data_IF_307022204014
#
_entry.id   IF_307022204014
#
_cell.length_a   1.000
_cell.length_b   1.000
_cell.length_c   1.000
_cell.angle_alpha   90.00
_cell.angle_beta   90.00
_cell.angle_gamma   90.00
#
_symmetry.space_group_name_H-M   'P 1'
#
loop_
_entity.id
_entity.type
_entity.pdbx_description
1 polymer ?
#
# COMPACT_ATOMS: atom_id res chain seq x y z
N UNK A 1 4.81 4.22 1.89
CA UNK A 1 4.16 2.93 1.07
C UNK A 1 4.81 1.71 1.18
N UNK A 2 4.60 0.66 1.15
CA UNK A 2 4.88 -1.04 1.02
C UNK A 2 4.58 -1.43 -0.79
N UNK A 3 5.44 -1.88 -1.52
CA UNK A 3 4.98 -2.39 -2.67
C UNK A 3 5.47 -3.97 -2.41
N UNK A 4 4.46 -4.76 -2.89
CA UNK A 4 4.60 -6.09 -3.04
C UNK A 4 5.71 -6.32 -4.41
N UNK A 5 6.24 -7.38 -3.90
CA UNK A 5 7.41 -8.29 -4.78
C UNK A 5 6.82 -9.17 -5.61
N UNK A 6 7.61 -9.28 -6.95
CA UNK A 6 6.96 -9.87 -8.13
C UNK A 6 6.98 -11.52 -7.42
N UNK A 7 7.62 -12.00 -6.30
CA UNK A 7 7.71 -13.42 -5.79
C UNK A 7 6.54 -12.48 -4.50
N UNK A 8 5.77 -12.82 -4.20
CA UNK A 8 4.67 -12.03 -3.22
C UNK A 8 5.24 -13.21 -1.98
N UNK A 9 5.27 -13.98 -1.86
CA UNK A 9 5.23 -14.70 -0.15
C UNK A 9 6.53 -15.51 -0.01
N UNK A 10 6.46 -15.73 1.27
CA UNK A 10 7.55 -15.69 2.26
C UNK A 10 7.55 -16.59 2.95
N UNK A 11 7.97 -18.08 3.02
CA UNK A 11 7.86 -19.19 4.58
C UNK A 11 8.64 -18.50 5.60
N UNK A 12 7.74 -18.08 6.73
CA UNK A 12 8.62 -17.92 8.07
C UNK A 12 8.54 -19.64 9.14
N UNK A 13 9.58 -19.60 9.38
CA UNK A 13 9.98 -21.02 10.00
C UNK A 13 9.13 -22.09 9.81
N UNK A 14 8.55 -22.60 8.72
CA UNK A 14 7.62 -23.22 8.17
C UNK A 14 6.39 -23.13 9.16
N UNK A 15 5.67 -22.23 9.51
CA UNK A 15 5.03 -22.11 10.61
C UNK A 15 4.35 -20.97 9.59
N UNK A 16 4.39 -20.10 9.30
CA UNK A 16 3.68 -18.85 8.86
C UNK A 16 4.27 -18.09 7.66
N UNK A 17 3.39 -17.82 6.22
CA UNK A 17 3.73 -16.72 5.04
C UNK A 17 3.65 -15.40 5.91
N UNK A 18 4.45 -15.07 5.30
CA UNK A 18 4.82 -13.77 4.93
C UNK A 18 4.73 -12.71 3.43
N UNK A 19 4.82 -11.52 3.51
CA UNK A 19 4.40 -11.04 1.88
C UNK A 19 5.94 -9.81 1.63
N UNK A 20 6.55 -10.49 0.77
CA UNK A 20 7.72 -9.86 0.80
C UNK A 20 7.39 -8.37 -0.65
N UNK A 21 8.17 -7.62 0.45
CA UNK A 21 7.60 -6.03 0.16
C UNK A 21 9.10 -5.38 0.09
N UNK A 22 8.61 -4.48 -0.70
CA UNK A 22 9.99 -3.49 -0.67
C UNK A 22 9.21 -1.82 -0.01
N UNK A 23 10.18 -1.21 0.52
CA UNK A 23 9.59 0.11 0.83
C UNK A 23 10.06 1.11 -0.33
N UNK A 24 8.72 2.03 -0.45
CA UNK A 24 8.87 3.09 -1.21
C UNK A 24 9.08 4.41 -0.56
N UNK A 25 10.11 5.29 -0.86
CA UNK A 25 10.71 6.61 -0.39
C UNK A 25 10.72 6.62 0.62
N UNK A 26 11.13 7.62 1.53
CA UNK A 26 11.35 8.14 2.99
C UNK A 26 9.80 7.40 3.48
N UNK A 27 9.69 7.23 4.92
CA UNK A 27 8.63 7.12 5.49
C UNK A 27 8.82 6.27 7.05
N UNK A 28 7.72 6.86 8.11
CA UNK A 28 8.02 6.29 9.45
C UNK A 28 7.07 5.24 8.86
N UNK A 29 8.06 3.91 10.11
CA UNK A 29 7.85 2.50 9.73
C UNK A 29 6.92 2.24 10.65
N UNK A 30 7.07 3.02 12.02
CA UNK A 30 6.00 2.74 13.02
C UNK A 30 4.54 2.98 13.41
N UNK A 31 4.16 3.71 12.59
CA UNK A 31 2.62 3.73 12.33
C UNK A 31 1.60 2.28 11.62
N UNK A 32 2.67 1.76 10.71
CA UNK A 32 2.44 0.39 9.79
C UNK A 32 2.10 -0.87 10.92
N UNK A 33 2.61 -0.68 12.18
CA UNK A 33 2.51 -1.90 12.90
C UNK A 33 1.51 -1.95 13.59
N UNK A 34 1.04 -3.10 14.09
CA UNK A 34 -0.24 -3.46 14.77
C UNK A 34 -1.65 -3.20 14.13
N UNK A 35 -1.71 -2.86 12.84
CA UNK A 35 -2.92 -2.17 12.32
C UNK A 35 -3.49 -3.27 11.40
N UNK A 36 -5.05 -3.50 10.82
CA UNK A 36 -5.20 -4.21 9.70
C UNK A 36 -5.05 -3.72 8.68
N UNK A 37 -3.94 -4.51 7.78
CA UNK A 37 -3.76 -4.15 6.58
C UNK A 37 -4.24 -4.76 5.05
N UNK A 38 -4.43 -4.11 4.15
CA UNK A 38 -4.93 -4.83 2.98
C UNK A 38 -3.81 -4.48 1.65
N UNK A 39 -4.07 -4.85 0.79
CA UNK A 39 -3.47 -4.59 -0.59
C UNK A 39 -4.56 -3.90 -1.37
N UNK A 40 -3.92 -2.91 -2.42
CA UNK A 40 -4.56 -2.24 -3.65
C UNK A 40 -4.14 -2.15 -4.77
N UNK A 41 -4.15 -1.98 -5.99
CA UNK A 41 -3.24 -1.62 -6.97
C UNK A 41 -3.81 -1.80 -8.27
N UNK A 42 -3.23 -2.24 -9.13
CA UNK A 42 -3.08 -2.37 -10.55
C UNK A 42 -2.61 -3.85 -10.81
N UNK A 43 -2.98 -4.64 -11.78
CA UNK A 43 -3.00 -5.82 -12.47
C UNK A 43 -2.64 -5.82 -13.88
N UNK A 44 -1.83 -6.29 -14.52
CA UNK A 44 -1.68 -6.08 -15.70
C UNK A 44 -2.57 -7.37 -16.42
N UNK A 45 -3.74 -7.92 -16.89
CA UNK A 45 -4.29 -9.00 -17.21
C UNK A 45 -3.86 -9.28 -18.64
N UNK A 46 -4.22 -10.81 -18.94
CA UNK A 46 -4.43 -11.01 -20.70
C UNK A 46 -6.38 -11.11 -20.68
N UNK A 47 -6.62 -10.33 -21.85
CA UNK A 47 -7.75 -10.78 -22.35
C UNK A 47 -7.62 -10.94 -23.99
N UNK A 48 -7.56 -11.98 -23.93
CA UNK A 48 -7.70 -12.63 -25.81
C UNK A 48 -6.33 -12.50 -25.64
N UNK A 49 -6.14 -11.22 -26.95
CA UNK A 49 -4.80 -10.76 -27.58
C UNK A 49 -4.03 -9.85 -27.13
N UNK A 50 -5.04 -9.20 -25.84
CA UNK A 50 -4.95 -7.84 -25.69
C UNK A 50 -4.28 -7.94 -24.05
N UNK A 51 -3.47 -7.15 -23.57
CA UNK A 51 -3.54 -6.99 -22.25
C UNK A 51 -3.93 -5.52 -21.18
N UNK A 52 -4.88 -6.17 -20.54
CA UNK A 52 -5.58 -4.63 -20.19
C UNK A 52 -5.43 -4.49 -18.88
N UNK A 53 -5.44 -3.43 -17.88
CA UNK A 53 -5.24 -3.16 -16.92
C UNK A 53 -6.37 -3.11 -15.89
N UNK A 54 -6.27 -4.27 -14.91
CA UNK A 54 -7.33 -4.01 -13.65
C UNK A 54 -7.40 -3.52 -12.53
N UNK A 55 -7.69 -2.52 -11.79
CA UNK A 55 -7.42 -2.11 -10.90
C UNK A 55 -8.38 -3.20 -9.64
N UNK A 56 -7.43 -3.35 -8.85
CA UNK A 56 -7.62 -4.37 -7.52
C UNK A 56 -7.83 -3.25 -6.39
N UNK A 57 -8.48 -4.20 -5.59
CA UNK A 57 -8.42 -3.82 -3.59
C UNK A 57 -9.54 -5.18 -3.19
N UNK A 58 -7.99 -5.46 -2.39
CA UNK A 58 -9.01 -6.40 -1.54
C UNK A 58 -9.10 -5.67 -0.43
N UNK A 59 -10.94 -5.99 -0.15
CA UNK A 59 -11.83 -5.16 0.59
C UNK A 59 -11.82 -5.65 2.13
N UNK A 60 -11.36 -6.57 2.52
CA UNK A 60 -10.79 -6.91 4.00
C UNK A 60 -10.08 -6.90 4.93
N UNK A 61 -9.75 -7.13 5.54
CA UNK A 61 -8.70 -7.23 6.77
C UNK A 61 -7.23 -8.32 6.59
N UNK A 62 -6.37 -8.01 5.55
CA UNK A 62 -5.74 -9.35 4.98
C UNK A 62 -4.20 -9.38 5.89
N UNK A 63 -3.89 -9.04 6.07
CA UNK A 63 -2.28 -8.73 6.89
C UNK A 63 -2.22 -7.78 7.70
N UNK A 64 -1.27 -8.23 8.68
CA UNK A 64 -0.46 -7.45 9.55
C UNK A 64 0.74 -7.51 9.93
N UNK A 65 1.88 -6.28 10.09
CA UNK A 65 2.92 -6.38 10.88
C UNK A 65 2.76 -6.42 11.86
N UNK A 66 2.75 -7.41 12.77
CA UNK A 66 2.95 -8.05 14.38
C UNK A 66 4.05 -7.31 14.79
N UNK A 67 4.22 -6.02 15.59
CA UNK A 67 5.31 -5.87 16.82
C UNK A 67 5.46 -6.68 17.40
N UNK A 68 6.75 -6.59 17.87
CA UNK A 68 7.69 -7.73 18.91
C UNK A 68 7.00 -7.73 20.29
N UNK A 69 6.99 -8.23 20.87
CA UNK A 69 6.82 -7.96 23.01
C UNK A 69 8.19 -7.24 23.49
N UNK A 70 8.03 -6.16 24.29
CA UNK A 70 9.09 -5.44 25.00
C UNK A 70 10.15 -7.10 25.35
N UNK A 71 10.15 -8.09 25.64
CA UNK A 71 11.02 -8.88 26.16
C UNK A 71 11.90 -9.52 24.88
N UNK A 72 11.06 -9.01 23.51
CA UNK A 72 12.04 -9.83 22.51
C UNK A 72 12.64 -8.83 21.99
N UNK A 73 11.92 -7.21 22.22
CA UNK A 73 12.61 -5.90 21.57
C UNK A 73 13.03 -4.99 22.26
N UNK A 74 14.04 -4.86 23.59
CA UNK A 74 13.81 -4.24 24.77
C UNK A 74 14.44 -2.60 24.29
N UNK A 75 15.36 -2.60 23.11
CA UNK A 75 15.31 -0.98 22.60
C UNK A 75 14.47 -0.88 21.91
N UNK A 76 13.40 -0.87 21.25
CA UNK A 76 12.54 -0.53 20.88
C UNK A 76 11.67 0.85 21.10
N UNK A 77 11.72 1.24 22.55
CA UNK A 77 11.72 2.41 23.41
C UNK A 77 12.75 3.50 22.99
N UNK A 78 13.88 3.12 22.84
CA UNK A 78 14.99 3.77 23.08
C UNK A 78 15.99 4.22 21.56
N UNK A 79 15.43 4.40 20.65
CA UNK A 79 15.53 4.50 19.13
C UNK A 79 15.89 3.11 18.27
N UNK A 80 15.27 2.44 18.29
CA UNK A 80 15.28 1.09 17.47
C UNK A 80 15.03 1.52 15.85
N UNK A 81 16.47 0.62 15.22
CA UNK A 81 16.55 1.20 13.82
C UNK A 81 15.69 -0.06 13.03
N UNK A 82 14.19 0.46 12.78
CA UNK A 82 14.14 -0.67 11.43
C UNK A 82 14.42 -1.25 10.39
N UNK A 83 14.84 -2.35 10.11
CA UNK A 83 14.92 -3.14 9.16
C UNK A 83 13.96 -3.24 8.38
N UNK A 84 13.89 -2.60 7.09
CA UNK A 84 12.64 -3.07 6.44
C UNK A 84 12.16 -4.24 5.33
N UNK A 85 13.57 -4.61 5.22
CA UNK A 85 12.97 -6.16 4.99
C UNK A 85 13.50 -7.54 6.17
N UNK A 86 13.12 -7.44 7.11
CA UNK A 86 12.83 -7.77 8.21
C UNK A 86 11.57 -7.60 9.06
N UNK A 87 11.57 -6.26 9.41
CA UNK A 87 10.72 -5.95 10.63
C UNK A 87 9.77 -5.72 10.21
N UNK A 88 9.61 -5.23 8.77
CA UNK A 88 8.13 -4.59 7.98
C UNK A 88 7.46 -5.81 6.75
N UNK A 89 8.00 -7.14 7.37
CA UNK A 89 7.33 -7.91 5.99
C UNK A 89 5.99 -8.51 6.81
N UNK A 90 4.66 -7.96 5.85
CA UNK A 90 3.44 -8.27 7.03
C UNK A 90 3.37 -10.19 6.53
N UNK A 91 2.39 -10.13 7.95
CA UNK A 91 1.96 -11.63 8.22
C UNK A 91 0.88 -11.49 6.98
N UNK A 92 0.93 -12.86 6.32
CA UNK A 92 -0.55 -13.19 5.77
C UNK A 92 -1.52 -14.25 6.42
N UNK A 93 -0.46 -15.03 6.72
CA UNK A 93 -1.24 -16.51 7.25
C UNK A 93 -0.52 -17.56 7.99
N UNK A 94 -0.79 -18.80 8.33
CA UNK A 94 -0.12 -19.60 8.76
C UNK A 94 0.17 -20.79 7.32
N UNK A 95 0.80 -21.81 7.60
CA UNK A 95 1.68 -22.37 6.56
C UNK A 95 0.86 -22.98 5.48
N UNK A 96 -0.30 -23.48 5.43
CA UNK A 96 -1.50 -23.44 4.81
C UNK A 96 -1.80 -22.29 3.58
N UNK A 97 -1.81 -21.12 4.38
CA UNK A 97 -1.56 -19.71 3.29
C UNK A 97 -0.62 -20.05 1.95
N UNK A 98 0.13 -20.89 2.00
CA UNK A 98 1.16 -20.86 0.68
C UNK A 98 0.44 -20.64 -0.54
N UNK A 99 0.56 -19.73 -1.24
CA UNK A 99 0.48 -20.19 -2.70
C UNK A 99 -0.87 -19.20 -2.75
N UNK A 100 -1.73 -19.07 -1.76
CA UNK A 100 -3.42 -18.60 -2.04
C UNK A 100 -2.63 -16.98 -2.08
N UNK A 101 -2.02 -16.45 -1.91
CA UNK A 101 -2.30 -14.32 -2.11
C UNK A 101 -2.35 -14.55 -2.87
N UNK A 102 -2.22 -14.25 -4.32
CA UNK A 102 -2.50 -14.27 -5.86
C UNK A 102 -3.47 -14.87 -6.12
N UNK A 103 -4.04 -15.76 -5.79
CA UNK A 103 -5.89 -16.07 -5.95
C UNK A 103 -6.33 -15.57 -5.21
N UNK A 104 -6.55 -15.37 -3.85
CA UNK A 104 -7.19 -13.84 -3.34
C UNK A 104 -7.06 -12.18 -4.47
N UNK A 105 -6.37 -12.21 -4.54
CA UNK A 105 -5.96 -10.94 -5.71
C UNK A 105 -6.93 -11.10 -6.79
N UNK A 106 -6.38 -11.91 -7.12
CA UNK A 106 -7.32 -12.44 -8.81
C UNK A 106 -9.54 -12.96 -7.96
N UNK A 107 -9.70 -13.59 -7.39
CA UNK A 107 -10.61 -13.08 -6.48
C UNK A 107 -11.28 -11.73 -6.65
N UNK A 108 -10.61 -10.74 -5.69
CA UNK A 108 -10.68 -9.74 -5.48
C UNK A 108 -10.95 -8.57 -7.19
N UNK A 109 -10.31 -8.91 -7.59
CA UNK A 109 -9.99 -8.27 -9.49
C UNK A 109 -11.09 -9.07 -10.70
N UNK A 110 -11.68 -10.12 -9.72
CA UNK A 110 -12.78 -10.71 -10.70
C UNK A 110 -12.10 -11.44 -12.08
N UNK A 111 -10.87 -12.24 -11.90
CA UNK A 111 -10.19 -12.35 -12.67
C UNK A 111 -9.44 -13.83 -12.74
N UNK A 112 -9.19 -14.12 -13.49
CA UNK A 112 -7.99 -15.77 -12.99
C UNK A 112 -6.76 -15.77 -12.76
N UNK A 113 -6.55 -16.53 -12.18
CA UNK A 113 -5.03 -16.39 -11.66
C UNK A 113 -3.77 -16.32 -12.65
N UNK A 114 -4.21 -17.31 -13.60
CA UNK A 114 -3.78 -17.38 -14.82
C UNK A 114 -3.70 -16.72 -15.81
N UNK A 115 -4.61 -15.47 -15.68
CA UNK A 115 -4.25 -14.65 -17.17
C UNK A 115 -3.84 -13.21 -16.36
N UNK A 116 -3.55 -13.11 -14.76
CA UNK A 116 -2.39 -12.37 -14.61
C UNK A 116 -0.59 -12.24 -14.86
N UNK A 117 -0.11 -11.42 -15.50
CA UNK A 117 1.01 -11.37 -16.53
C UNK A 117 2.26 -10.51 -15.55
N UNK A 118 0.77 -9.68 -14.65
CA UNK A 118 2.31 -8.73 -13.74
C UNK A 118 1.57 -7.74 -12.82
N UNK A 119 1.76 -7.24 -11.35
CA UNK A 119 1.16 -6.43 -10.97
C UNK A 119 1.90 -5.19 -10.66
N UNK A 120 1.67 -4.23 -10.02
CA UNK A 120 1.42 -3.28 -9.28
C UNK A 120 1.07 -2.98 -7.81
N UNK A 121 1.28 -3.81 -6.71
CA UNK A 121 0.13 -3.71 -5.58
C UNK A 121 0.76 -3.32 -4.26
N UNK A 122 0.25 -2.70 -4.00
CA UNK A 122 0.72 -1.74 -2.51
C UNK A 122 -0.21 -2.27 -1.29
N UNK A 123 0.51 -1.83 -0.33
CA UNK A 123 -0.06 -2.58 1.23
C UNK A 123 -1.04 -0.92 1.25
N UNK A 124 -2.17 -1.19 2.13
CA UNK A 124 -2.88 0.17 2.47
C UNK A 124 -3.21 -0.23 3.85
N UNK A 125 -3.15 0.75 4.64
CA UNK A 125 -3.97 0.76 5.66
C UNK A 125 -5.53 0.66 6.05
N UNK A 126 -5.94 0.03 6.46
CA UNK A 126 -7.49 -0.12 6.48
C UNK A 126 -8.26 0.71 7.74
N UNK A 127 -7.32 0.95 9.05
CA UNK A 127 -8.13 2.18 9.64
C UNK A 127 -8.84 3.28 8.95
N UNK A 128 -10.05 3.62 9.33
CA UNK A 128 -10.78 4.47 8.62
C UNK A 128 -10.32 6.15 8.55
N UNK A 129 -10.42 7.21 8.42
CA UNK A 129 -10.34 8.36 8.81
C UNK A 129 -11.07 8.83 10.07
N UNK A 130 -10.68 9.22 10.92
CA UNK A 130 -11.58 9.96 12.27
C UNK A 130 -11.56 11.82 12.02
N UNK A 131 -12.24 12.09 13.11
CA UNK A 131 -12.47 13.75 13.52
C UNK A 131 -12.26 13.14 14.72
N UNK A 132 -11.87 13.87 15.40
CA UNK A 132 -11.13 14.18 16.76
C UNK A 132 -10.76 15.37 17.40
N UNK A 133 -10.28 15.44 18.95
CA UNK A 133 -10.40 16.51 19.50
C UNK A 133 -11.34 17.23 20.69
N UNK A 134 -11.11 18.13 21.28
CA UNK A 134 -12.17 17.97 22.26
C UNK A 134 -13.59 19.22 21.48
N UNK A 135 -13.47 19.69 20.32
CA UNK A 135 -14.44 20.30 19.42
C UNK A 135 -14.50 19.52 18.37
N UNK A 136 -14.13 18.62 17.87
CA UNK A 136 -13.70 17.53 16.64
C UNK A 136 -12.73 18.42 15.57
N UNK A 137 -11.84 19.62 15.83
CA UNK A 137 -11.06 19.97 15.30
C UNK A 137 -10.18 19.57 14.77
N UNK A 138 -9.83 18.25 14.75
CA UNK A 138 -8.89 17.83 13.98
C UNK A 138 -9.33 16.55 12.89
N UNK A 139 -8.62 16.14 12.04
CA UNK A 139 -9.14 15.34 10.84
C UNK A 139 -7.44 14.26 11.02
N UNK A 140 -7.96 12.77 11.38
CA UNK A 140 -6.65 12.16 10.87
C UNK A 140 -7.49 11.41 10.18
N UNK A 141 -6.24 10.62 8.90
CA UNK A 141 -6.81 9.84 7.95
C UNK A 141 -5.29 9.42 7.06
N UNK A 142 -5.02 8.16 6.17
CA UNK A 142 -3.93 8.00 5.64
C UNK A 142 -4.35 8.83 4.56
N UNK A 143 -2.97 8.58 3.64
CA UNK A 143 -2.95 9.87 2.59
C UNK A 143 -2.98 10.92 2.39
N UNK A 144 -3.31 11.45 3.25
CA UNK A 144 -3.50 13.00 3.23
C UNK A 144 -2.34 13.56 2.64
N UNK A 145 -1.05 13.35 2.89
CA UNK A 145 -0.42 13.55 2.66
C UNK A 145 -0.07 12.86 1.31
N UNK A 146 0.06 12.62 -0.53
CA UNK A 146 -0.30 14.12 -0.73
C UNK A 146 -1.96 14.48 -1.33
N UNK A 147 -2.69 13.44 -0.98
CA UNK A 147 -4.01 13.18 -1.92
C UNK A 147 -4.45 14.59 -1.71
N UNK A 148 -4.56 15.42 -0.60
CA UNK A 148 -4.97 16.55 -0.31
C UNK A 148 -4.71 17.64 -1.30
N UNK A 149 -3.17 17.74 -1.43
CA UNK A 149 -2.67 18.60 -2.53
C UNK A 149 -3.36 18.44 -4.06
N UNK A 150 -2.83 17.11 -4.33
CA UNK A 150 -3.66 16.63 -5.39
C UNK A 150 -5.37 17.10 -5.50
N UNK A 151 -5.88 16.97 -4.45
CA UNK A 151 -7.37 17.29 -4.62
C UNK A 151 -7.56 18.98 -5.02
N UNK A 152 -6.74 19.80 -4.09
CA UNK A 152 -7.07 20.87 -3.86
C UNK A 152 -6.47 21.62 -5.62
N UNK A 153 -5.16 20.57 -5.88
CA UNK A 153 -4.79 21.65 -7.39
C UNK A 153 -5.92 21.16 -8.02
N UNK A 154 -6.19 20.07 -7.87
CA UNK A 154 -7.22 19.70 -9.10
C UNK A 154 -8.91 20.68 -8.87
N UNK A 155 -9.10 20.61 -8.24
CA UNK A 155 -10.27 21.73 -7.88
C UNK A 155 -10.17 23.24 -8.16
N UNK A 156 -8.91 24.12 -7.92
CA UNK A 156 -7.75 24.86 -8.25
C UNK A 156 -8.66 25.12 -9.88
N UNK A 157 -8.25 23.52 -10.58
CA UNK A 157 -7.76 23.73 -11.92
C UNK A 157 -9.12 23.66 -13.00
N UNK A 158 -10.41 23.22 -12.34
CA UNK A 158 -11.71 23.46 -12.71
C UNK A 158 -12.29 24.50 -12.44
N UNK A 159 -11.92 25.06 -11.48
CA UNK A 159 -12.71 26.14 -10.86
C UNK A 159 -12.38 27.49 -11.14
N UNK A 160 -10.53 27.27 -11.99
CA UNK A 160 -9.99 28.66 -12.45
C UNK A 160 -10.42 28.95 -13.67
N UNK A 161 -10.41 29.94 -14.14
CA UNK A 161 -10.91 30.68 -15.85
C UNK A 161 -8.99 30.97 -16.02
N UNK A 162 -8.40 30.54 -16.86
CA UNK A 162 -7.65 31.00 -17.86
C UNK A 162 -7.84 30.96 -19.25
N UNK A 163 -8.89 32.71 -19.44
CA UNK A 163 -8.73 32.73 -21.06
C UNK A 163 -7.42 32.59 -22.09
N UNK A 164 -6.13 33.33 -22.08
CA UNK A 164 -5.41 33.26 -22.62
C UNK A 164 -4.26 32.25 -22.23
N UNK A 165 -4.34 31.59 -22.22
CA UNK A 165 -3.98 30.28 -21.87
C UNK A 165 -4.19 29.06 -21.85
N UNK A 166 -3.38 28.02 -22.04
CA UNK A 166 -4.02 26.64 -22.10
C UNK A 166 -3.69 26.11 -20.38
N UNK A 167 -4.58 25.78 -19.50
CA UNK A 167 -4.07 25.21 -18.26
C UNK A 167 -4.15 23.33 -18.17
N UNK A 168 -3.04 23.39 -17.50
CA UNK A 168 -2.85 21.79 -17.33
C UNK A 168 -2.71 21.18 -16.13
N UNK A 169 -3.54 20.41 -15.72
CA UNK A 169 -3.54 20.14 -14.37
C UNK A 169 -2.55 18.08 -14.70
N UNK A 170 -1.85 17.89 -13.71
CA UNK A 170 -0.91 17.11 -13.85
C UNK A 170 -0.76 16.67 -12.18
N UNK A 171 -1.13 15.14 -12.08
CA UNK A 171 -1.09 14.48 -11.48
C UNK A 171 0.31 13.67 -11.31
N UNK A 172 1.25 13.21 -10.95
CA UNK A 172 2.55 12.22 -11.09
C UNK A 172 2.89 11.17 -9.98
N UNK A 173 2.90 10.14 -10.53
CA UNK A 173 3.49 9.17 -9.67
C UNK A 173 4.65 9.24 -9.43
N UNK A 174 5.66 8.06 -8.25
CA UNK A 174 6.53 8.34 -8.01
C UNK A 174 7.17 9.65 -7.43
N UNK A 175 6.33 10.18 -6.63
CA UNK A 175 7.15 11.48 -5.98
C UNK A 175 8.01 11.16 -4.25
N UNK A 176 8.05 10.19 -3.84
CA UNK A 176 8.44 9.90 -2.61
C UNK A 176 10.05 9.20 -3.08
N UNK A 177 10.13 9.33 -4.48
CA UNK A 177 11.58 8.79 -5.10
C UNK A 177 12.41 10.09 -5.46
N UNK A 178 11.79 11.63 -5.31
CA UNK A 178 12.14 12.52 -5.76
C UNK A 178 11.95 12.72 -7.42
N UNK A 179 12.24 13.75 -7.61
CA UNK A 179 12.41 14.23 -8.95
C UNK A 179 13.10 14.30 -10.48
N UNK A 180 14.10 12.86 -9.75
CA UNK A 180 14.54 11.63 -10.32
C UNK A 180 13.86 10.91 -11.33
N UNK A 181 13.13 10.58 -10.95
CA UNK A 181 12.33 10.17 -11.93
C UNK A 181 11.67 10.05 -13.18
N UNK A 182 12.77 9.00 -14.22
CA UNK A 182 12.27 9.15 -16.04
C UNK A 182 10.86 8.73 -16.48
#
# INVERSE_FOLDING_TARGET
SFKIKENPEMEAENHYVKLNVEKYGGMLCAPWFDRPLSVAGRLAVKEGNRIATKLVKVDRDLLMIPNLAIHFNREVNDGYKYNAQVDMLPLYGGADAKGTFMETVAESAGVKREDILGHDLYLYNRVPGSIWGAGGEFLSCGHLDDLQCAFSTMKGFLEGGHPDCVSVHAVFDNEEIGSMTK
#
